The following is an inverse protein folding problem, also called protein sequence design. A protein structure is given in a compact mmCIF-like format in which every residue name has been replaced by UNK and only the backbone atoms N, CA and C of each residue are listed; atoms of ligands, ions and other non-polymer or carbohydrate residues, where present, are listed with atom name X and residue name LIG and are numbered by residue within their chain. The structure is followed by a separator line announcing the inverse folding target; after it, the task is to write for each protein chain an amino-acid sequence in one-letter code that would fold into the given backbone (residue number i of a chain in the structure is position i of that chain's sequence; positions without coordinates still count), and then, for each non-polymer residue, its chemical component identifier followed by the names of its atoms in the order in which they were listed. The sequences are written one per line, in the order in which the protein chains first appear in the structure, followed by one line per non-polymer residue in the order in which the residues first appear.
data_IF_285462639283
#
_entry.id   IF_285462639283
#
_cell.length_a   1.000
_cell.length_b   1.000
_cell.length_c   1.000
_cell.angle_alpha   90.00
_cell.angle_beta   90.00
_cell.angle_gamma   90.00
#
_symmetry.space_group_name_H-M   'P 1'
#
loop_
_entity.id
_entity.type
_entity.pdbx_description
1 polymer ?
#
# COMPACT_ATOMS: atom_id res chain seq x y z
N UNK A 1 8.77 -2.60 -30.93
CA UNK A 1 8.35 -3.11 -29.91
C UNK A 1 6.84 -3.18 -29.69
N UNK A 2 5.96 -4.02 -29.34
CA UNK A 2 4.60 -4.20 -28.63
C UNK A 2 4.55 -2.74 -27.88
N UNK A 3 3.99 -1.63 -28.30
CA UNK A 3 3.29 -0.73 -27.24
C UNK A 3 2.36 -1.23 -26.28
N UNK A 4 2.91 -0.77 -24.50
CA UNK A 4 2.08 -1.28 -23.71
C UNK A 4 0.50 -0.67 -23.64
N UNK A 5 -0.41 -0.95 -24.18
CA UNK A 5 -1.08 -0.37 -24.56
C UNK A 5 -2.01 -0.02 -22.29
N UNK A 6 -2.05 0.79 -22.02
CA UNK A 6 -2.81 1.27 -20.63
C UNK A 6 -4.02 0.16 -20.60
N UNK A 7 -3.27 -0.74 -19.66
CA UNK A 7 -4.79 -1.45 -19.33
C UNK A 7 -5.50 -0.93 -18.43
N UNK A 8 -6.85 -0.53 -19.09
CA UNK A 8 -7.77 0.29 -17.88
C UNK A 8 -8.02 -1.34 -17.03
N UNK A 9 -7.71 -0.59 -15.97
CA UNK A 9 -8.03 -1.41 -14.77
C UNK A 9 -9.33 -1.93 -14.38
N UNK A 10 -10.25 -2.84 -14.29
CA UNK A 10 -11.66 -2.43 -14.20
C UNK A 10 -11.91 -1.71 -13.36
N UNK A 11 -12.63 -0.68 -13.25
CA UNK A 11 -13.63 0.12 -12.23
C UNK A 11 -13.88 -0.16 -10.86
N UNK A 12 -13.27 -0.85 -10.34
CA UNK A 12 -13.94 -1.41 -8.83
C UNK A 12 -14.61 -0.72 -7.71
N UNK A 13 -15.77 -0.85 -7.08
CA UNK A 13 -16.48 0.30 -6.72
C UNK A 13 -15.21 1.03 -5.48
N UNK A 14 -15.40 2.35 -5.49
CA UNK A 14 -14.43 2.71 -4.65
C UNK A 14 -14.84 2.37 -2.83
N UNK A 15 -13.55 1.81 -2.71
CA UNK A 15 -13.58 1.46 -1.04
C UNK A 15 -14.46 2.29 0.09
N UNK A 16 -15.68 2.29 0.44
CA UNK A 16 -15.99 3.65 0.93
C UNK A 16 -15.74 3.96 2.49
N UNK A 17 -14.99 3.46 2.95
CA UNK A 17 -14.62 3.02 4.48
C UNK A 17 -13.22 3.12 4.55
N UNK A 18 -12.86 2.99 5.94
CA UNK A 18 -11.04 2.64 6.36
C UNK A 18 -10.54 1.68 5.78
N UNK A 19 -9.36 1.40 5.23
CA UNK A 19 -8.89 0.33 5.07
C UNK A 19 -7.76 -0.08 5.55
N UNK A 20 -7.55 -1.34 6.09
CA UNK A 20 -6.17 -1.86 7.45
C UNK A 20 -5.24 -2.07 5.95
N UNK A 21 -3.68 -1.35 6.41
CA UNK A 21 -2.67 -1.25 5.37
C UNK A 21 -1.85 -2.15 6.27
N UNK A 22 -1.55 -3.26 5.96
CA UNK A 22 -0.35 -4.09 6.39
C UNK A 22 1.20 -4.02 6.42
N UNK A 23 2.17 -4.03 7.13
CA UNK A 23 3.69 -4.14 6.93
C UNK A 23 3.98 -5.27 7.83
N UNK A 24 5.16 -5.85 7.42
CA UNK A 24 5.96 -7.04 8.13
C UNK A 24 7.33 -6.69 7.59
N UNK A 25 8.10 -7.03 8.58
CA UNK A 25 9.25 -7.09 7.93
C UNK A 25 10.02 -8.53 9.80
N UNK A 26 11.57 -8.71 9.09
CA UNK A 26 12.50 -9.34 9.90
C UNK A 26 12.94 -8.67 11.39
N UNK A 27 12.54 -7.14 11.52
CA UNK A 27 12.67 -7.05 13.23
C UNK A 27 11.94 -6.04 12.65
N UNK A 28 12.16 -5.07 14.30
CA UNK A 28 11.37 -3.59 14.84
C UNK A 28 11.60 -2.78 14.24
N UNK A 29 12.91 -2.85 13.64
CA UNK A 29 13.48 -1.85 13.15
C UNK A 29 13.27 -1.50 11.70
N UNK A 30 13.79 -2.85 11.42
CA UNK A 30 13.21 -2.92 9.87
C UNK A 30 11.59 -2.72 9.47
N UNK A 31 10.84 -2.78 10.39
CA UNK A 31 9.32 -2.22 9.83
C UNK A 31 8.86 -1.10 10.26
N UNK A 32 10.22 -0.81 11.40
CA UNK A 32 10.06 1.26 10.99
C UNK A 32 10.49 2.14 9.88
N UNK A 33 11.44 1.35 9.24
CA UNK A 33 12.14 1.70 8.26
C UNK A 33 10.94 1.71 6.91
N UNK A 34 10.31 0.52 6.97
CA UNK A 34 9.28 0.26 5.73
C UNK A 34 8.37 0.88 5.98
N UNK A 35 7.76 1.27 7.03
CA UNK A 35 6.83 2.30 7.62
C UNK A 35 7.28 3.91 7.18
N UNK A 36 8.90 3.86 7.17
CA UNK A 36 9.12 5.39 7.02
C UNK A 36 8.99 5.45 5.07
N UNK A 37 9.63 4.16 4.53
CA UNK A 37 9.10 4.04 3.39
C UNK A 37 8.06 4.09 2.39
N UNK A 38 7.30 3.90 2.59
CA UNK A 38 6.11 4.33 2.63
C UNK A 38 5.65 5.10 2.43
N UNK A 39 5.16 5.85 3.70
CA UNK A 39 5.45 7.67 3.58
C UNK A 39 5.87 7.87 2.58
N UNK A 40 7.19 8.01 2.81
CA UNK A 40 7.89 8.79 1.39
C UNK A 40 7.01 8.04 -0.10
N UNK A 41 7.09 7.25 0.02
CA UNK A 41 6.34 6.40 -1.44
C UNK A 41 5.00 7.44 -1.59
N UNK A 42 4.10 7.25 -0.64
CA UNK A 42 2.62 7.92 -0.43
C UNK A 42 3.19 10.06 -0.90
N UNK A 43 4.14 10.40 0.03
CA UNK A 43 3.74 11.85 -0.17
C UNK A 43 4.17 12.19 -2.06
N UNK A 44 5.51 11.04 -1.95
CA UNK A 44 5.83 11.41 -3.76
C UNK A 44 4.98 10.91 -4.61
N UNK A 45 3.67 10.39 -4.19
CA UNK A 45 2.55 9.79 -5.71
C UNK A 45 0.90 10.30 -4.69
N UNK A 46 0.79 11.41 -4.59
CA UNK A 46 -0.54 12.18 -3.90
C UNK A 46 -1.67 11.91 -5.15
N UNK A 47 -1.95 10.87 -6.38
CA UNK A 47 -3.10 10.16 -6.62
C UNK A 47 -3.29 9.27 -6.50
N UNK A 48 -2.62 8.04 -5.62
CA UNK A 48 -2.73 7.22 -5.44
C UNK A 48 -3.73 6.87 -4.32
N UNK A 49 -4.41 5.58 -4.70
CA UNK A 49 -5.53 5.55 -3.72
C UNK A 49 -5.12 4.58 -2.71
N UNK A 50 -5.07 4.68 -1.67
CA UNK A 50 -4.83 4.00 -0.26
C UNK A 50 -5.46 2.69 -0.27
N UNK A 51 -6.46 2.19 -0.95
CA UNK A 51 -6.83 1.62 -1.10
C UNK A 51 -5.93 0.08 -2.11
N UNK A 52 -5.56 0.63 -3.31
CA UNK A 52 -5.21 0.09 -4.30
C UNK A 52 -3.26 -0.58 -3.27
N UNK A 53 -2.68 0.82 -2.54
CA UNK A 53 -2.01 0.42 -1.55
C UNK A 53 -2.06 -0.70 -1.07
N UNK A 54 -2.87 -1.37 -0.29
CA UNK A 54 -3.38 -1.80 0.57
C UNK A 54 -3.45 -3.38 -0.17
N UNK A 55 -4.50 -3.22 -1.09
CA UNK A 55 -4.55 -4.37 -1.78
C UNK A 55 -3.09 -5.04 -2.51
N UNK A 56 -2.14 -4.22 -2.70
CA UNK A 56 -1.00 -4.34 -3.39
C UNK A 56 -0.06 -5.08 -2.24
N UNK A 57 -0.04 -4.48 -0.90
CA UNK A 57 0.76 -4.88 0.28
C UNK A 57 0.13 -6.55 0.51
N UNK A 58 -1.13 -6.80 0.37
CA UNK A 58 -1.60 -8.02 0.58
C UNK A 58 -1.06 -9.53 -0.12
N UNK A 59 -0.17 -9.32 -1.34
CA UNK A 59 1.02 -9.93 -2.03
C UNK A 59 2.26 -10.03 -1.24
N UNK A 60 2.26 -9.08 -0.45
CA UNK A 60 4.21 -9.31 0.22
C UNK A 60 3.72 -10.38 1.00
N UNK A 61 4.96 -10.75 1.23
CA UNK A 61 5.41 -11.71 2.06
C UNK A 61 4.88 -11.47 3.86
N UNK A 62 4.22 -12.47 4.69
CA UNK A 62 4.15 -11.92 6.03
C UNK A 62 4.94 -12.48 6.96
N UNK A 63 6.18 -11.46 7.59
CA UNK A 63 6.85 -11.75 8.72
C UNK A 63 6.71 -11.73 9.75
N UNK A 64 7.43 -11.92 10.37
CA UNK A 64 7.17 -11.92 12.51
C UNK A 64 6.81 -10.75 12.79
N UNK A 65 7.35 -9.49 12.27
CA UNK A 65 7.06 -8.07 13.27
C UNK A 65 6.21 -7.67 12.38
N UNK A 66 4.62 -7.23 12.56
CA UNK A 66 3.83 -6.66 11.94
C UNK A 66 3.03 -5.73 12.51
N UNK A 67 2.64 -4.54 11.74
CA UNK A 67 1.89 -3.44 12.07
C UNK A 67 1.01 -3.72 11.14
N UNK A 68 -0.48 -2.84 11.62
CA UNK A 68 -1.65 -2.11 10.88
C UNK A 68 -1.84 -0.94 10.83
N UNK A 69 -1.49 -0.26 10.15
CA UNK A 69 -2.82 1.34 9.98
C UNK A 69 -3.60 0.96 9.24
N UNK A 70 -4.86 2.35 10.16
CA UNK A 70 -6.22 1.77 9.53
C UNK A 70 -6.82 3.23 9.07
N UNK A 71 -6.58 3.77 7.97
CA UNK A 71 -6.64 5.04 7.67
C UNK A 71 -7.85 4.82 6.50
N UNK A 72 -8.71 6.31 6.13
CA UNK A 72 -9.88 6.73 4.92
C UNK A 72 -9.13 6.87 3.57
N UNK A 73 -7.67 7.56 3.78
CA UNK A 73 -7.17 8.12 2.99
C UNK A 73 -5.06 8.17 2.98
N UNK A 74 -4.90 9.16 2.50
CA UNK A 74 -3.52 9.03 2.63
C UNK A 74 -2.70 9.60 3.71
N UNK A 75 -3.67 10.52 4.24
CA UNK A 75 -2.59 11.38 5.54
C UNK A 75 -3.63 10.98 6.70
#
# INVERSE_FOLDING_TARGET
APEREPASAPGGAPVSGPVPVALSARSPEALRAQAARLADHLDRRPGLDVADVAYSLTGRSELEHRAVVVGRDRE
#
